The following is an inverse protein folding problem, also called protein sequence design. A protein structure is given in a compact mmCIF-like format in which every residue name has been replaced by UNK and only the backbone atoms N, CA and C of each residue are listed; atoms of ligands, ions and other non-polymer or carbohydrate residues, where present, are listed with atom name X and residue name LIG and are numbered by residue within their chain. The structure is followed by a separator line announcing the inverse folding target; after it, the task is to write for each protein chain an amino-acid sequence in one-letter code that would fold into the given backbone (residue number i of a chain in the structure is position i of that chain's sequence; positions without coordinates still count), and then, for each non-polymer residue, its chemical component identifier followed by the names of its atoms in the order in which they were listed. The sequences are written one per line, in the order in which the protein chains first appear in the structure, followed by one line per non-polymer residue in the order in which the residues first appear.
data_IF_055528404139
#
_entry.id   IF_055528404139
#
_cell.length_a   1.000
_cell.length_b   1.000
_cell.length_c   1.000
_cell.angle_alpha   90.00
_cell.angle_beta   90.00
_cell.angle_gamma   90.00
#
_symmetry.space_group_name_H-M   'P 1'
#
loop_
_entity.id
_entity.type
_entity.pdbx_description
1 polymer ?
#
# COMPACT_ATOMS: atom_id res chain seq x y z
N UNK A 1 -39.96 6.34 1.97
CA UNK A 1 -38.65 5.79 2.29
C UNK A 1 -37.68 6.93 1.13
N UNK A 2 -36.62 7.25 1.76
CA UNK A 2 -36.37 8.59 1.02
C UNK A 2 -34.30 7.68 1.12
N UNK A 3 -34.21 7.33 -0.47
CA UNK A 3 -33.51 7.02 -0.76
C UNK A 3 -31.70 8.01 -0.55
N UNK A 4 -30.97 7.26 -0.01
CA UNK A 4 -29.69 8.16 0.32
C UNK A 4 -29.37 8.39 -0.96
N UNK A 5 -28.80 10.23 -1.30
CA UNK A 5 -28.40 10.66 -2.71
C UNK A 5 -27.43 9.91 -3.06
N UNK A 6 -27.79 9.42 -4.59
CA UNK A 6 -26.73 8.18 -5.38
C UNK A 6 -25.34 8.20 -4.80
N UNK A 7 -25.04 7.48 -4.18
CA UNK A 7 -23.96 7.24 -3.06
C UNK A 7 -22.51 7.32 -4.08
N UNK A 8 -21.60 8.59 -4.03
CA UNK A 8 -20.76 8.19 -5.18
C UNK A 8 -19.54 7.15 -5.47
N UNK A 9 -19.52 6.69 -6.66
CA UNK A 9 -18.92 6.36 -7.12
C UNK A 9 -18.06 5.71 -6.64
N UNK A 10 -17.20 4.74 -5.91
CA UNK A 10 -15.56 5.03 -5.29
C UNK A 10 -14.31 5.70 -5.82
N UNK A 11 -14.29 6.96 -5.43
CA UNK A 11 -13.07 7.88 -5.82
C UNK A 11 -12.01 6.80 -5.84
N UNK A 12 -11.34 6.75 -7.10
CA UNK A 12 -9.86 6.54 -7.40
C UNK A 12 -8.88 6.49 -5.91
N UNK A 13 -8.96 7.27 -5.62
CA UNK A 13 -7.96 8.20 -4.60
C UNK A 13 -8.52 7.80 -3.05
N UNK A 14 -9.55 7.92 -2.79
CA UNK A 14 -10.24 7.04 -1.95
C UNK A 14 -9.85 5.36 -1.67
N UNK A 15 -9.70 4.94 -2.49
CA UNK A 15 -9.59 3.10 -2.66
C UNK A 15 -8.28 3.24 -2.73
N UNK A 16 -7.43 3.96 -3.34
CA UNK A 16 -5.93 4.22 -3.38
C UNK A 16 -5.56 4.12 -1.84
N UNK A 17 -5.90 5.00 -1.09
CA UNK A 17 -5.59 5.45 -0.13
C UNK A 17 -5.63 3.78 1.26
N UNK A 18 -7.12 3.76 1.27
CA UNK A 18 -7.61 2.94 2.02
C UNK A 18 -7.02 1.85 1.43
N UNK A 19 -6.52 1.04 0.37
CA UNK A 19 -5.86 0.04 0.06
C UNK A 19 -4.25 -0.03 0.46
N UNK A 20 -4.04 1.69 0.55
CA UNK A 20 -2.31 1.46 0.57
C UNK A 20 -2.14 1.28 2.57
N UNK A 21 -3.08 1.46 3.14
CA UNK A 21 -2.68 1.77 4.35
C UNK A 21 -3.53 0.25 4.87
N UNK A 22 -4.43 -0.47 4.47
CA UNK A 22 -4.53 -1.69 5.22
C UNK A 22 -3.38 -3.06 4.12
N UNK A 23 -3.03 -2.36 3.27
CA UNK A 23 -1.40 -3.43 2.61
C UNK A 23 -0.68 -3.15 3.87
N UNK A 24 -0.09 -2.07 3.98
CA UNK A 24 0.60 -1.42 4.68
C UNK A 24 0.91 -2.19 5.96
N UNK A 25 -0.30 -1.94 6.52
CA UNK A 25 -0.95 -2.07 7.67
C UNK A 25 -0.22 -3.84 8.08
N UNK A 26 -1.16 -4.73 7.14
CA UNK A 26 -0.52 -6.02 6.82
C UNK A 26 1.08 -6.63 6.76
N UNK A 27 1.54 -5.64 6.13
CA UNK A 27 2.83 -6.18 5.38
C UNK A 27 3.98 -5.76 6.75
N UNK A 28 3.55 -4.56 7.82
CA UNK A 28 4.55 -4.38 8.57
C UNK A 28 4.71 -5.77 9.52
N UNK A 29 3.96 -6.21 10.25
CA UNK A 29 3.60 -7.56 11.01
C UNK A 29 4.66 -8.67 10.37
N UNK A 30 4.31 -8.83 8.94
CA UNK A 30 4.80 -10.08 8.00
C UNK A 30 6.07 -9.65 7.95
N UNK A 31 6.45 -8.73 7.35
CA UNK A 31 8.10 -8.22 7.69
C UNK A 31 8.90 -8.24 8.70
N UNK A 32 8.28 -8.66 10.02
CA UNK A 32 8.79 -9.09 11.07
C UNK A 32 8.95 -9.74 11.32
N UNK A 33 7.80 -10.91 11.00
CA UNK A 33 8.03 -12.60 11.16
C UNK A 33 8.53 -12.85 9.71
N UNK A 34 8.83 -12.52 9.13
CA UNK A 34 10.04 -12.74 7.89
C UNK A 34 11.45 -13.05 8.55
N UNK A 35 11.50 -12.46 9.53
CA UNK A 35 13.03 -12.49 9.87
C UNK A 35 13.47 -13.52 10.46
N UNK A 36 12.74 -14.40 11.06
CA UNK A 36 12.29 -15.90 11.77
C UNK A 36 12.59 -16.56 10.70
N UNK A 37 12.47 -16.19 9.52
CA UNK A 37 12.46 -17.43 8.41
C UNK A 37 14.16 -17.34 7.69
N UNK A 38 14.48 -18.43 7.22
CA UNK A 38 15.46 -18.79 6.48
C UNK A 38 15.27 -18.25 5.02
N UNK A 39 16.32 -17.36 4.75
CA UNK A 39 16.57 -16.42 3.09
C UNK A 39 16.45 -17.61 1.95
N UNK A 40 17.29 -18.29 2.26
CA UNK A 40 17.86 -19.44 1.25
C UNK A 40 17.04 -20.21 0.94
N UNK A 41 15.82 -20.23 1.31
CA UNK A 41 14.64 -21.27 1.02
C UNK A 41 13.27 -20.44 0.81
N UNK A 42 12.90 -19.76 -0.35
CA UNK A 42 11.72 -19.67 -0.78
C UNK A 42 10.55 -20.26 -0.21
N UNK A 43 10.34 -20.57 1.10
CA UNK A 43 9.26 -21.25 1.68
C UNK A 43 7.91 -21.33 1.58
N UNK A 44 6.80 -21.97 1.65
CA UNK A 44 5.53 -21.22 1.41
C UNK A 44 5.10 -20.24 2.53
N UNK A 45 5.80 -20.09 3.55
CA UNK A 45 5.51 -19.55 4.61
C UNK A 45 6.20 -17.90 4.28
N UNK A 46 7.43 -18.34 3.56
CA UNK A 46 8.07 -16.99 3.37
C UNK A 46 7.31 -16.49 2.33
N UNK A 47 6.80 -17.40 1.27
CA UNK A 47 6.09 -16.31 0.38
C UNK A 47 4.56 -15.91 0.52
N UNK A 48 3.59 -16.66 1.65
CA UNK A 48 2.61 -16.32 1.93
C UNK A 48 2.82 -14.67 2.83
N UNK A 49 3.92 -14.58 3.96
CA UNK A 49 4.20 -13.34 4.19
C UNK A 49 4.87 -12.10 3.81
N UNK A 50 5.44 -12.65 2.15
CA UNK A 50 5.62 -11.30 1.31
C UNK A 50 4.48 -11.24 0.46
N UNK A 51 3.69 -12.00 -0.14
CA UNK A 51 2.38 -11.92 -1.25
C UNK A 51 1.04 -11.41 -0.53
N UNK A 52 0.97 -12.24 0.51
CA UNK A 52 -0.16 -12.35 1.70
C UNK A 52 -0.74 -10.86 2.07
N UNK A 53 -0.22 -9.93 2.23
CA UNK A 53 -0.77 -8.46 2.80
C UNK A 53 -0.82 -7.76 1.23
N UNK A 54 -0.66 -8.20 -0.06
CA UNK A 54 -0.90 -7.18 -1.44
C UNK A 54 -1.93 -7.99 -1.79
N UNK A 55 -2.31 -9.28 -1.05
CA UNK A 55 -3.96 -10.07 -1.61
C UNK A 55 -5.03 -9.44 -0.74
N UNK A 56 -4.41 -9.70 0.60
CA UNK A 56 -5.49 -9.07 1.28
C UNK A 56 -5.57 -7.57 1.87
N UNK A 57 -4.80 -6.91 1.86
CA UNK A 57 -5.03 -5.32 1.69
C UNK A 57 -6.62 -5.14 0.85
N UNK A 58 -6.20 -5.35 -0.35
CA UNK A 58 -7.08 -5.06 -1.09
C UNK A 58 -8.97 -5.90 -0.88
N UNK A 59 -8.52 -6.90 -0.57
CA UNK A 59 -9.85 -7.66 -0.12
C UNK A 59 -10.13 -7.18 1.27
N UNK A 60 -9.69 -6.53 1.89
CA UNK A 60 -10.07 -6.42 3.21
C UNK A 60 -11.03 -5.11 3.24
N UNK A 61 -10.43 -4.07 2.12
CA UNK A 61 -10.99 -3.28 1.74
C UNK A 61 -12.21 -3.43 1.25
N UNK A 62 -12.53 -4.00 -0.37
CA UNK A 62 -13.77 -4.58 -0.68
C UNK A 62 -14.98 -5.00 -0.14
N UNK A 63 -14.22 -5.81 1.11
CA UNK A 63 -15.30 -6.37 2.06
C UNK A 63 -16.06 -5.67 3.23
N UNK A 64 -14.79 -4.90 3.82
CA UNK A 64 -15.62 -3.44 4.50
C UNK A 64 -16.45 -2.64 3.57
N UNK A 65 -16.13 -2.00 2.56
CA UNK A 65 -16.94 -1.16 1.62
C UNK A 65 -18.25 -2.14 1.56
N UNK A 66 -18.66 -3.32 0.56
CA UNK A 66 -19.41 -3.75 0.41
C UNK A 66 -20.29 -4.12 1.51
N UNK A 67 -21.69 -4.18 0.85
CA UNK A 67 -23.27 -4.74 1.72
C UNK A 67 -23.82 -6.25 0.78
N UNK A 68 -22.99 -6.58 -0.13
CA UNK A 68 -23.37 -7.72 -0.65
C UNK A 68 -23.10 -8.93 0.30
N UNK A 69 -23.60 -9.91 0.09
CA UNK A 69 -23.83 -11.32 0.87
C UNK A 69 -22.71 -12.13 0.63
N UNK A 70 -22.44 -12.50 1.53
CA UNK A 70 -20.92 -13.08 1.92
C UNK A 70 -20.23 -13.95 0.96
N UNK A 71 -21.29 -14.86 -0.05
CA UNK A 71 -21.03 -15.51 -1.24
C UNK A 71 -20.85 -14.48 -2.54
N UNK A 72 -21.53 -13.80 -2.65
CA UNK A 72 -20.89 -12.97 -3.82
C UNK A 72 -19.88 -11.87 -3.49
N UNK A 73 -19.87 -11.22 -1.83
CA UNK A 73 -18.76 -10.66 -1.69
C UNK A 73 -16.81 -11.66 -2.03
N UNK A 74 -17.02 -12.78 -1.56
CA UNK A 74 -15.98 -13.79 -1.89
C UNK A 74 -15.87 -14.31 -3.01
N UNK A 75 -16.30 -14.02 -4.32
CA UNK A 75 -16.42 -14.45 -5.24
C UNK A 75 -15.74 -13.18 -6.14
N UNK A 76 -16.50 -11.92 -5.35
CA UNK A 76 -15.71 -10.73 -6.43
C UNK A 76 -14.34 -10.50 -5.61
N UNK A 77 -14.18 -10.86 -4.30
CA UNK A 77 -12.82 -10.66 -4.03
C UNK A 77 -11.48 -11.51 -4.54
N UNK A 78 -12.17 -12.73 -4.93
CA UNK A 78 -11.40 -13.82 -5.56
C UNK A 78 -11.22 -13.53 -6.94
N UNK A 79 -11.82 -12.35 -7.78
CA UNK A 79 -11.89 -12.20 -8.83
C UNK A 79 -10.93 -11.38 -9.25
N UNK A 80 -11.41 -9.98 -8.66
CA UNK A 80 -10.87 -8.59 -7.80
C UNK A 80 -9.16 -8.64 -7.95
N UNK A 81 -8.99 -9.37 -6.57
CA UNK A 81 -7.70 -9.39 -5.90
C UNK A 81 -6.60 -9.79 -6.86
N UNK A 82 -7.15 -11.08 -7.76
CA UNK A 82 -5.63 -11.05 -9.12
C UNK A 82 -5.83 -10.53 -9.91
N UNK A 83 -6.66 -9.65 -10.71
CA UNK A 83 -6.71 -8.66 -11.60
C UNK A 83 -5.73 -7.60 -11.16
N UNK A 84 -6.00 -7.04 -9.67
CA UNK A 84 -5.80 -5.64 -9.18
C UNK A 84 -3.99 -6.30 -9.13
N UNK A 85 -3.62 -7.51 -8.62
CA UNK A 85 -2.06 -8.56 -8.48
C UNK A 85 -1.65 -8.42 -9.88
N UNK A 86 -2.13 -8.94 -11.21
CA UNK A 86 -1.42 -8.72 -12.07
C UNK A 86 -0.90 -7.04 -12.65
N UNK A 87 -2.32 -6.23 -12.84
CA UNK A 87 -2.71 -4.69 -13.09
C UNK A 87 -1.47 -4.42 -12.51
N UNK A 88 -1.47 -4.64 -11.43
CA UNK A 88 -0.20 -3.85 -10.60
C UNK A 88 0.91 -4.23 -10.10
N UNK A 89 1.65 -5.45 -10.70
CA UNK A 89 2.79 -5.79 -11.51
C UNK A 89 3.02 -5.29 -12.72
N UNK A 90 2.16 -5.02 -13.33
CA UNK A 90 1.91 -4.23 -14.50
C UNK A 90 2.93 -2.88 -15.00
N UNK A 91 1.76 -2.13 -13.74
CA UNK A 91 2.33 -0.60 -13.12
C UNK A 91 3.60 -0.60 -13.01
N UNK A 92 3.85 -1.84 -11.78
CA UNK A 92 5.38 -1.48 -11.29
C UNK A 92 6.61 -1.77 -11.93
N UNK A 93 6.19 -2.80 -13.46
CA UNK A 93 7.10 -2.79 -14.67
C UNK A 93 7.12 -1.92 -15.62
N UNK A 94 5.92 -1.01 -15.44
CA UNK A 94 6.23 0.12 -16.56
C UNK A 94 6.26 1.46 -15.73
N UNK A 95 6.54 1.63 -14.63
CA UNK A 95 7.03 2.49 -13.66
C UNK A 95 8.74 2.25 -13.52
N UNK A 96 9.12 1.02 -13.28
CA UNK A 96 10.44 0.76 -13.12
C UNK A 96 11.08 0.83 -14.80
N UNK A 97 10.63 0.74 -15.89
CA UNK A 97 11.56 0.98 -17.42
C UNK A 97 11.35 2.66 -17.14
N UNK A 98 10.13 3.06 -16.93
CA UNK A 98 9.51 4.96 -17.42
C UNK A 98 10.59 5.65 -16.38
N UNK A 99 10.63 5.06 -15.18
CA UNK A 99 11.59 5.93 -14.38
C UNK A 99 12.84 5.74 -13.65
N UNK A 100 12.30 4.31 -13.42
CA UNK A 100 13.58 4.09 -12.56
C UNK A 100 14.79 3.86 -13.56
N UNK A 101 14.99 3.14 -14.96
CA UNK A 101 15.46 2.88 -15.60
C UNK A 101 16.74 4.15 -16.03
N UNK A 102 15.81 5.25 -16.57
CA UNK A 102 16.54 6.51 -16.98
C UNK A 102 17.14 6.95 -15.40
N UNK A 103 16.49 6.62 -14.53
CA UNK A 103 17.37 7.26 -13.12
C UNK A 103 18.65 6.59 -12.81
N UNK A 104 18.60 5.56 -12.96
CA UNK A 104 20.12 4.46 -12.76
C UNK A 104 21.26 5.28 -13.44
N UNK A 105 21.62 6.20 -13.83
CA UNK A 105 22.57 6.91 -14.39
C UNK A 105 23.07 7.94 -13.16
N UNK A 106 22.42 8.02 -12.22
CA UNK A 106 21.92 8.83 -11.37
C UNK A 106 22.30 8.01 -9.79
N UNK A 107 22.25 7.02 -9.84
CA UNK A 107 22.72 6.23 -8.66
C UNK A 107 24.06 5.93 -8.17
N UNK A 108 24.48 6.57 -8.63
CA UNK A 108 26.27 6.84 -8.19
C UNK A 108 26.35 7.59 -6.84
N UNK A 109 27.31 6.90 -5.84
CA UNK A 109 27.36 7.30 -4.60
C UNK A 109 27.93 9.03 -4.13
N UNK A 110 28.02 9.84 -5.34
CA UNK A 110 28.12 10.94 -5.27
C UNK A 110 27.05 11.75 -5.35
N UNK A 111 25.30 11.28 -5.28
CA UNK A 111 24.42 11.60 -5.67
C UNK A 111 23.51 11.13 -4.38
N UNK A 112 24.11 10.15 -3.43
CA UNK A 112 23.28 9.44 -2.46
C UNK A 112 22.43 10.34 -1.68
N UNK A 113 23.21 11.48 -1.10
CA UNK A 113 22.49 12.76 -0.37
C UNK A 113 21.31 13.37 -0.78
N UNK A 114 21.08 13.44 -2.11
CA UNK A 114 19.98 13.77 -3.02
C UNK A 114 19.27 13.26 -3.38
N UNK A 115 19.76 11.46 -3.62
CA UNK A 115 18.65 10.46 -3.63
C UNK A 115 18.15 10.42 -2.29
N UNK A 116 18.40 10.22 -1.19
CA UNK A 116 17.79 10.22 -0.08
C UNK A 116 16.51 11.07 -0.09
N UNK A 117 16.98 12.47 -0.04
CA UNK A 117 15.97 13.61 -0.42
C UNK A 117 14.70 13.20 -1.31
N UNK A 118 15.51 12.80 -2.40
CA UNK A 118 13.67 12.29 -3.12
C UNK A 118 13.66 11.54 -3.16
N UNK A 119 13.73 10.07 -2.51
CA UNK A 119 13.02 8.86 -2.05
C UNK A 119 12.05 9.47 -0.70
N UNK A 120 12.42 10.34 0.19
CA UNK A 120 11.49 10.49 1.23
C UNK A 120 10.64 11.46 0.81
N UNK A 121 10.72 12.50 -0.03
CA UNK A 121 9.90 13.11 -1.06
C UNK A 121 8.85 12.01 -1.68
N UNK A 122 9.51 11.19 -2.44
CA UNK A 122 8.58 10.34 -3.48
C UNK A 122 7.62 9.16 -2.20
N UNK A 123 8.12 8.99 -1.59
CA UNK A 123 7.30 8.29 -0.47
C UNK A 123 6.08 9.23 0.64
N UNK A 124 6.27 10.68 0.37
CA UNK A 124 5.34 11.39 0.67
C UNK A 124 4.28 11.77 -0.25
N UNK A 125 4.64 11.98 -1.63
CA UNK A 125 3.90 12.17 -2.70
C UNK A 125 2.91 10.82 -2.91
N UNK A 126 3.51 9.57 -2.63
CA UNK A 126 2.88 8.16 -2.96
C UNK A 126 1.91 7.99 -1.60
N UNK A 127 2.08 8.35 -0.49
CA UNK A 127 0.99 8.67 0.62
C UNK A 127 -0.17 9.05 0.60
N UNK A 128 0.49 10.69 -0.07
CA UNK A 128 -0.65 11.55 -0.15
C UNK A 128 -2.21 11.43 -0.29
N UNK A 129 -2.56 10.42 -1.20
CA UNK A 129 -3.74 9.64 -1.23
C UNK A 129 -4.17 9.57 0.22
N UNK A 130 -3.46 9.10 1.54
CA UNK A 130 -4.13 8.60 2.45
C UNK A 130 -4.78 9.60 3.19
N UNK A 131 -4.19 10.66 3.05
CA UNK A 131 -4.12 12.09 3.95
C UNK A 131 -5.99 12.84 3.51
N UNK A 132 -5.82 12.36 1.65
CA UNK A 132 -7.57 12.99 1.14
C UNK A 132 -8.20 11.45 1.92
N UNK A 133 -8.02 10.52 2.12
CA UNK A 133 -8.88 9.42 2.37
C UNK A 133 -9.20 9.32 3.98
N UNK A 134 -8.32 9.89 4.66
CA UNK A 134 -9.01 9.90 5.96
C UNK A 134 -9.81 11.58 6.28
N UNK A 135 -9.40 12.85 5.45
CA UNK A 135 -10.41 13.95 5.41
C UNK A 135 -11.84 13.90 4.99
N UNK A 136 -11.84 12.79 3.95
CA UNK A 136 -13.10 12.23 3.63
C UNK A 136 -13.94 11.21 4.41
N UNK A 137 -12.97 10.20 4.64
CA UNK A 137 -13.73 9.07 6.09
C UNK A 137 -14.76 10.40 7.27
N UNK A 138 -13.68 11.38 7.79
CA UNK A 138 -14.36 12.06 8.89
C UNK A 138 -15.29 12.97 8.53
N UNK A 139 -15.30 13.37 7.53
CA UNK A 139 -16.55 14.28 6.65
C UNK A 139 -17.63 13.50 6.71
N UNK A 140 -17.46 11.93 5.94
CA UNK A 140 -18.80 10.83 5.95
C UNK A 140 -19.56 10.84 7.48
N UNK A 141 -18.64 11.08 8.44
CA UNK A 141 -19.37 10.46 9.40
C UNK A 141 -18.67 9.92 10.21
N UNK A 142 -19.00 9.60 11.56
CA UNK A 142 -18.67 8.37 12.21
C UNK A 142 -19.45 7.01 12.61
N UNK A 143 -19.51 6.57 11.24
CA UNK A 143 -19.93 4.94 11.47
C UNK A 143 -18.40 3.92 11.98
N UNK A 144 -19.19 2.87 12.88
CA UNK A 144 -18.40 1.74 13.38
C UNK A 144 -17.03 1.43 12.30
N UNK A 145 -17.31 1.12 11.11
CA UNK A 145 -16.74 1.14 9.76
C UNK A 145 -15.43 2.16 9.77
N UNK A 146 -16.18 3.51 9.39
CA UNK A 146 -15.41 4.52 9.54
C UNK A 146 -14.37 5.21 10.41
N UNK A 147 -14.53 4.70 12.19
CA UNK A 147 -13.96 4.60 12.65
C UNK A 147 -12.47 3.67 12.44
N UNK A 148 -12.98 2.22 12.23
CA UNK A 148 -11.64 1.22 12.09
C UNK A 148 -11.00 1.83 10.75
N UNK A 149 -11.42 2.54 9.85
CA UNK A 149 -10.49 2.97 8.43
C UNK A 149 -9.84 4.01 9.24
N UNK A 150 -10.74 5.20 9.82
CA UNK A 150 -9.73 6.21 10.75
C UNK A 150 -8.47 5.93 10.87
N UNK A 151 -8.58 4.97 11.77
CA UNK A 151 -7.93 4.05 12.87
C UNK A 151 -6.19 3.72 11.80
N UNK A 152 -6.92 2.96 10.69
CA UNK A 152 -5.86 2.23 9.87
C UNK A 152 -4.87 3.39 9.19
N UNK A 153 -5.70 4.23 8.59
CA UNK A 153 -5.25 5.56 8.02
C UNK A 153 -4.23 6.12 8.57
N UNK A 154 -4.64 6.39 10.17
CA UNK A 154 -3.90 6.89 11.33
C UNK A 154 -2.59 6.46 11.62
N UNK A 155 -2.56 5.46 11.55
CA UNK A 155 -1.54 4.44 11.99
C UNK A 155 -0.46 4.45 10.48
N UNK A 156 -0.98 4.07 9.48
CA UNK A 156 -0.20 3.94 8.17
C UNK A 156 0.55 5.10 8.28
N UNK A 157 -0.27 6.70 8.12
CA UNK A 157 0.30 7.49 8.06
C UNK A 157 1.12 8.00 9.14
N UNK A 158 1.57 7.53 10.50
CA UNK A 158 2.74 7.35 11.14
C UNK A 158 3.74 6.72 11.25
N UNK A 159 3.56 5.79 10.44
CA UNK A 159 4.49 4.60 10.09
C UNK A 159 5.21 5.03 9.12
N UNK A 160 4.54 5.91 8.21
CA UNK A 160 4.94 6.45 6.94
C UNK A 160 6.30 7.84 7.47
N UNK A 161 5.43 8.70 8.57
CA UNK A 161 6.31 9.89 8.90
C UNK A 161 7.12 9.21 9.78
N UNK A 162 7.69 7.89 10.77
CA UNK A 162 8.57 7.40 11.20
C UNK A 162 9.82 7.34 9.98
N UNK A 163 9.23 6.66 9.05
CA UNK A 163 9.90 6.09 7.82
C UNK A 163 10.51 7.33 6.75
N UNK A 164 9.88 8.46 6.95
CA UNK A 164 10.47 9.65 6.29
C UNK A 164 12.14 10.26 7.31
N UNK A 165 11.46 10.15 8.37
CA UNK A 165 12.31 10.67 9.45
C UNK A 165 13.58 10.02 9.10
N UNK A 166 13.39 8.50 9.41
CA UNK A 166 14.32 8.00 9.52
C UNK A 166 15.48 7.49 8.36
N UNK A 167 14.58 8.01 7.19
CA UNK A 167 15.00 7.84 6.01
C UNK A 167 16.05 9.12 6.03
N UNK A 168 15.78 10.41 6.21
CA UNK A 168 16.56 11.39 6.59
C UNK A 168 17.28 11.91 7.57
N UNK A 169 17.51 10.91 8.55
CA UNK A 169 18.60 11.20 10.07
C UNK A 169 19.57 10.60 9.36
N UNK A 170 20.99 11.05 9.98
CA UNK A 170 21.85 10.80 9.35
C UNK A 170 22.85 9.34 10.43
N UNK A 171 22.31 9.63 11.52
CA UNK A 171 22.42 8.30 12.38
C UNK A 171 21.89 7.47 13.10
N UNK A 172 20.75 6.88 12.90
CA UNK A 172 19.90 6.17 13.14
C UNK A 172 19.34 5.41 11.76
N UNK A 173 20.08 4.52 10.46
CA UNK A 173 19.25 4.23 9.42
C UNK A 173 18.29 3.02 9.92
N UNK A 174 17.57 3.09 8.87
CA UNK A 174 16.48 1.88 9.00
C UNK A 174 17.38 0.57 8.49
N UNK A 175 18.63 0.02 8.57
CA UNK A 175 19.70 -0.81 8.62
C UNK A 175 20.09 -1.33 9.95
N UNK A 176 19.69 0.06 11.09
CA UNK A 176 19.90 -0.52 12.46
C UNK A 176 18.69 -1.41 13.54
N UNK A 177 17.91 -0.99 12.78
CA UNK A 177 16.65 -2.19 13.15
C UNK A 177 16.13 -3.01 12.41
N UNK A 178 16.28 -3.42 11.06
CA UNK A 178 16.04 -4.33 10.12
C UNK A 178 17.57 -4.62 9.05
N UNK A 179 17.17 -6.48 9.29
CA UNK A 179 18.13 -6.52 8.00
C UNK A 179 18.28 -6.29 6.47
N UNK A 180 19.40 -5.45 5.76
CA UNK A 180 19.37 -5.32 4.89
C UNK A 180 18.29 -5.88 3.71
N UNK A 181 18.17 -6.86 4.14
CA UNK A 181 17.19 -8.34 2.87
C UNK A 181 15.52 -7.07 3.26
N UNK A 182 15.82 -6.78 4.43
CA UNK A 182 14.05 -6.56 4.70
C UNK A 182 14.03 -4.88 4.54
N UNK A 183 15.24 -4.31 4.80
CA UNK A 183 14.90 -2.89 3.85
C UNK A 183 15.09 -2.63 2.87
N UNK A 184 15.09 -3.13 1.80
CA UNK A 184 14.97 -3.53 0.40
C UNK A 184 13.86 -3.99 0.00
N UNK A 185 12.99 -5.03 0.79
CA UNK A 185 11.50 -5.30 1.01
C UNK A 185 10.48 -4.04 0.97
N UNK A 186 11.27 -3.45 2.40
CA UNK A 186 10.09 -2.61 3.17
C UNK A 186 10.17 -1.12 1.86
N UNK A 187 11.46 -0.66 1.46
CA UNK A 187 11.61 0.19 0.74
C UNK A 187 10.80 -0.08 -0.53
N UNK A 188 10.72 -1.10 -1.34
CA UNK A 188 9.97 -1.38 -2.42
C UNK A 188 9.00 -1.53 -2.17
N UNK A 189 8.35 -2.17 -1.31
CA UNK A 189 6.80 -1.93 -0.94
C UNK A 189 5.97 -0.71 -0.58
N UNK A 190 6.95 0.76 -0.12
CA UNK A 190 6.26 1.59 0.08
C UNK A 190 6.20 2.05 -1.09
N UNK A 191 7.35 2.32 -2.17
CA UNK A 191 7.68 3.15 -3.03
C UNK A 191 7.29 2.64 -4.36
N UNK A 192 6.93 1.34 -4.58
CA UNK A 192 6.66 0.42 -5.87
C UNK A 192 5.46 -0.54 -5.92
N UNK A 193 5.51 -0.82 -4.83
CA UNK A 193 4.28 -2.51 -4.88
C UNK A 193 3.02 -1.99 -4.56
N UNK A 194 3.39 -0.90 -3.12
CA UNK A 194 1.51 -0.11 -2.13
C UNK A 194 1.31 0.62 -3.37
N UNK A 195 2.01 1.62 -3.79
CA UNK A 195 1.48 2.17 -5.16
C UNK A 195 0.53 1.82 -6.05
N UNK A 196 1.61 0.37 -6.94
CA UNK A 196 0.73 0.08 -7.95
C UNK A 196 -0.18 -0.60 -7.32
N UNK A 197 -0.50 -1.34 -6.68
CA UNK A 197 -1.34 -1.96 -6.41
C UNK A 197 -2.24 -1.08 -5.98
N UNK A 198 -2.31 -0.45 -5.07
CA UNK A 198 -4.04 0.54 -4.58
C UNK A 198 -3.96 1.45 -5.74
N UNK A 199 -3.46 1.75 -6.78
CA UNK A 199 -3.55 2.69 -8.03
C UNK A 199 -4.61 1.58 -8.97
N UNK A 200 -4.00 0.36 -8.88
CA UNK A 200 -4.79 -0.77 -9.86
C UNK A 200 -6.42 -0.72 -8.93
N UNK A 201 -6.29 -1.34 -7.66
CA UNK A 201 -7.44 -1.67 -7.08
C UNK A 201 -8.48 -0.23 -6.93
N UNK A 202 -7.72 0.84 -7.17
CA UNK A 202 -8.52 2.27 -7.40
C UNK A 202 -9.52 1.92 -8.23
N UNK A 203 -8.85 1.90 -10.02
CA UNK A 203 -9.27 1.68 -11.06
C UNK A 203 -10.31 0.65 -11.21
N UNK A 204 -9.99 -0.44 -10.82
CA UNK A 204 -10.57 -1.79 -10.86
C UNK A 204 -12.15 -1.46 -10.40
N UNK A 205 -11.82 -0.58 -9.27
CA UNK A 205 -13.38 -0.56 -8.44
C UNK A 205 -14.32 0.93 -8.98
N UNK A 206 -13.34 1.44 -9.47
CA UNK A 206 -14.37 2.26 -10.23
C UNK A 206 -14.96 2.06 -11.67
N UNK A 207 -14.28 1.73 -12.33
CA UNK A 207 -15.02 0.44 -13.16
C UNK A 207 -16.28 -0.37 -12.89
N UNK A 208 -16.85 -0.24 -12.17
CA UNK A 208 -17.80 -1.40 -11.82
C UNK A 208 -17.67 -2.83 -11.51
N UNK A 209 -16.68 -3.47 -11.65
CA UNK A 209 -16.36 -4.92 -11.40
C UNK A 209 -16.80 -5.28 -10.24
N UNK A 210 -16.59 -4.00 -9.20
CA UNK A 210 -16.66 -4.13 -7.18
C UNK A 210 -17.83 -3.69 -7.09
#
# INVERSE_FOLDING_TARGET
MDFPPQGFAPRVLGTYGLVYACTALLLAPALFLIDTLSIDVFTPAYLALIVGPFVLGPAVVFATDSRDDARTLAIRSAVLAPLVALTGVTLLFLAMMLIVIPLSVFLVPENFAVMTVLSAITVIILAAPMAFSFISTIRQGFSARGLVHLAVLATVMVIVGWVVVMTLDSGDTLGTFMRRDMVGHFAGAFTWYLPSFSLAAGVWRQTGIA
#
